data_IF_564999109702
#
_entry.id   IF_564999109702
#
_cell.length_a   1.000
_cell.length_b   1.000
_cell.length_c   1.000
_cell.angle_alpha   90.00
_cell.angle_beta   90.00
_cell.angle_gamma   90.00
#
_symmetry.space_group_name_H-M   'P 1'
#
loop_
_entity.id
_entity.type
_entity.pdbx_description
1 polymer ?
#
# COMPACT_ATOMS: atom_id res chain seq x y z
N UNK A 1 -23.47 -12.86 31.92
CA UNK A 1 -22.30 -13.25 31.53
C UNK A 1 -22.33 -12.06 30.86
N UNK A 2 -21.04 -11.54 31.18
CA UNK A 2 -20.84 -10.04 30.09
C UNK A 2 -20.41 -10.19 28.60
N UNK A 3 -21.46 -9.72 27.75
CA UNK A 3 -20.93 -9.86 25.94
C UNK A 3 -19.22 -9.49 26.19
N UNK A 4 -18.85 -8.47 26.71
CA UNK A 4 -17.43 -7.74 26.60
C UNK A 4 -16.33 -8.90 26.86
N UNK A 5 -16.75 -9.72 27.93
CA UNK A 5 -15.93 -10.61 28.50
C UNK A 5 -15.40 -12.08 27.47
N UNK A 6 -16.76 -12.48 26.62
CA UNK A 6 -16.24 -13.23 25.86
C UNK A 6 -15.52 -13.04 24.76
N UNK A 7 -14.70 -14.54 24.54
CA UNK A 7 -13.42 -14.93 23.92
C UNK A 7 -13.61 -15.04 22.22
N UNK A 8 -13.29 -13.83 21.49
CA UNK A 8 -13.68 -14.06 20.08
C UNK A 8 -11.71 -14.07 19.41
N UNK A 9 -11.90 -15.01 18.46
CA UNK A 9 -10.23 -15.26 18.56
C UNK A 9 -8.99 -15.21 19.36
N UNK A 10 -9.08 -15.79 20.57
CA UNK A 10 -7.78 -16.22 20.96
C UNK A 10 -8.41 -14.31 22.32
N UNK A 11 -8.82 -13.52 22.51
CA UNK A 11 -8.64 -12.86 23.07
C UNK A 11 -10.10 -12.02 23.49
N UNK A 12 -10.28 -11.17 24.63
CA UNK A 12 -11.74 -11.06 24.77
C UNK A 12 -12.22 -9.64 24.02
N UNK A 13 -13.91 -9.42 23.98
CA UNK A 13 -14.03 -8.93 23.09
C UNK A 13 -13.93 -7.70 23.41
N UNK A 14 -13.30 -7.00 24.59
CA UNK A 14 -13.32 -5.53 24.89
C UNK A 14 -12.35 -4.96 24.22
N UNK A 15 -10.91 -5.78 24.00
CA UNK A 15 -9.53 -5.58 24.02
C UNK A 15 -10.24 -5.25 21.96
N UNK A 16 -10.83 -6.25 21.41
CA UNK A 16 -10.99 -5.87 19.90
C UNK A 16 -12.06 -4.87 19.74
N UNK A 17 -12.84 -4.60 20.60
CA UNK A 17 -13.66 -3.17 20.39
C UNK A 17 -13.02 -1.96 20.69
N UNK A 18 -12.17 -2.17 21.81
CA UNK A 18 -11.40 -1.00 22.13
C UNK A 18 -10.01 -0.57 20.95
N UNK A 19 -9.63 -1.97 20.43
CA UNK A 19 -8.66 -1.18 19.61
C UNK A 19 -8.96 -0.90 18.41
N UNK A 20 -10.69 -1.47 17.87
CA UNK A 20 -11.46 -0.81 16.82
C UNK A 20 -11.95 0.41 17.01
N UNK A 21 -12.36 0.79 17.80
CA UNK A 21 -12.60 2.51 18.49
C UNK A 21 -11.16 3.18 18.58
N UNK A 22 -10.21 2.50 18.61
CA UNK A 22 -8.70 3.68 18.71
C UNK A 22 -8.91 3.76 17.21
N UNK A 23 -8.63 2.46 16.20
CA UNK A 23 -8.51 2.72 14.27
C UNK A 23 -9.69 3.84 14.12
N UNK A 24 -10.78 3.46 14.95
CA UNK A 24 -11.84 4.25 13.90
C UNK A 24 -11.29 5.81 14.59
N UNK A 25 -11.09 6.00 15.70
CA UNK A 25 -10.96 7.60 16.25
C UNK A 25 -9.77 8.35 15.41
N UNK A 26 -8.65 7.34 14.83
CA UNK A 26 -7.47 7.54 14.16
C UNK A 26 -7.96 8.07 12.95
N UNK A 27 -9.01 7.19 12.26
CA UNK A 27 -9.44 6.76 10.83
C UNK A 27 -9.95 9.00 10.55
N UNK A 28 -11.28 8.49 11.65
CA UNK A 28 -11.91 10.10 11.78
C UNK A 28 -11.07 11.35 12.10
N UNK A 29 -9.69 11.10 12.94
CA UNK A 29 -8.52 12.36 13.09
C UNK A 29 -8.29 12.79 11.58
N UNK A 30 -7.94 11.66 11.22
CA UNK A 30 -7.26 11.84 9.89
C UNK A 30 -8.04 12.28 8.54
N UNK A 31 -9.61 12.17 8.70
CA UNK A 31 -10.27 12.94 8.02
C UNK A 31 -10.87 14.08 8.19
N UNK A 32 -11.17 14.10 9.31
CA UNK A 32 -11.33 15.48 10.11
C UNK A 32 -11.27 16.17 10.19
N UNK A 33 -9.53 16.58 10.79
CA UNK A 33 -9.02 17.26 11.41
C UNK A 33 -7.71 17.64 10.38
N UNK A 34 -7.31 16.68 9.90
CA UNK A 34 -5.85 16.93 8.92
C UNK A 34 -5.81 17.54 7.31
N UNK A 35 -7.30 17.05 6.98
CA UNK A 35 -7.27 17.36 5.31
C UNK A 35 -8.56 18.07 4.97
N UNK A 36 -9.19 19.03 5.77
CA UNK A 36 -10.69 19.53 5.30
C UNK A 36 -9.96 20.88 4.79
N UNK A 37 -8.68 21.21 3.93
CA UNK A 37 -8.77 22.25 3.37
C UNK A 37 -7.60 21.45 2.13
N UNK A 38 -7.61 20.77 1.70
CA UNK A 38 -6.74 19.94 0.38
C UNK A 38 -5.80 20.83 0.01
N UNK A 39 -4.92 21.01 1.43
CA UNK A 39 -3.66 21.73 1.18
C UNK A 39 -2.41 20.21 0.83
N UNK A 40 -1.53 20.70 0.27
CA UNK A 40 -0.47 19.55 -0.18
C UNK A 40 0.53 19.24 0.74
N UNK A 41 0.31 18.18 0.97
CA UNK A 41 1.20 17.88 2.19
C UNK A 41 2.87 17.74 2.25
N UNK A 42 3.19 18.73 3.03
CA UNK A 42 4.85 18.84 3.41
C UNK A 42 5.37 17.80 3.27
N UNK A 43 6.66 17.13 3.48
CA UNK A 43 7.73 16.70 3.42
C UNK A 43 7.72 16.25 5.05
N UNK A 44 7.95 17.32 5.48
CA UNK A 44 8.16 17.95 7.13
C UNK A 44 7.43 17.07 7.87
N UNK A 45 5.85 17.40 7.41
CA UNK A 45 4.19 17.20 8.07
C UNK A 45 4.19 15.62 7.56
N UNK A 46 4.87 15.34 6.49
CA UNK A 46 4.57 13.89 6.73
C UNK A 46 5.13 13.03 7.30
N UNK A 47 6.47 13.59 7.40
CA UNK A 47 6.91 12.56 8.00
C UNK A 47 6.99 12.86 9.65
N UNK A 48 6.71 13.93 10.05
CA UNK A 48 5.96 13.83 11.37
C UNK A 48 4.85 13.09 11.79
N UNK A 49 3.94 13.26 10.75
CA UNK A 49 2.69 12.21 11.15
C UNK A 49 3.22 10.96 10.82
N UNK A 50 3.55 10.70 10.20
CA UNK A 50 4.52 8.94 10.09
C UNK A 50 5.06 8.53 11.25
N UNK A 51 5.94 9.93 12.27
CA UNK A 51 6.74 9.23 13.36
C UNK A 51 5.68 8.95 14.12
N UNK A 52 4.46 9.92 14.46
CA UNK A 52 2.99 9.93 15.26
C UNK A 52 2.21 8.78 15.36
N UNK A 53 2.15 7.83 13.91
CA UNK A 53 1.56 6.56 13.82
C UNK A 53 2.85 5.67 14.57
N UNK A 54 4.23 6.05 14.41
CA UNK A 54 4.82 4.50 14.92
C UNK A 54 4.82 4.56 16.74
N UNK A 55 5.05 5.72 16.88
CA UNK A 55 4.78 6.31 18.47
C UNK A 55 3.37 5.49 19.00
N UNK A 56 2.85 5.71 18.00
CA UNK A 56 1.02 5.42 18.45
C UNK A 56 1.45 3.96 18.79
N UNK A 57 2.29 2.73 17.94
CA UNK A 57 2.14 1.43 17.18
C UNK A 57 3.42 1.25 18.61
N UNK A 58 4.24 1.82 18.92
CA UNK A 58 5.15 1.61 20.24
C UNK A 58 4.19 1.52 21.46
N UNK A 59 3.63 2.50 21.57
CA UNK A 59 2.72 2.77 22.94
C UNK A 59 1.28 1.75 23.00
N UNK A 60 0.88 1.26 22.14
CA UNK A 60 -0.05 0.05 22.02
C UNK A 60 0.84 -1.09 22.30
N UNK A 61 2.13 -1.90 22.16
CA UNK A 61 2.94 -2.49 22.53
C UNK A 61 3.04 -2.34 24.23
N UNK A 62 3.25 -1.33 24.59
CA UNK A 62 3.05 -0.93 26.03
C UNK A 62 1.81 -1.60 26.93
N UNK A 63 0.32 -1.06 25.73
CA UNK A 63 -0.47 -2.02 26.71
C UNK A 63 -0.51 -3.07 26.65
N UNK A 64 0.44 -4.09 25.48
CA UNK A 64 0.08 -4.81 24.94
C UNK A 64 0.82 -6.27 25.66
N UNK A 65 2.25 -5.20 26.27
CA UNK A 65 2.78 -5.74 27.38
C UNK A 65 2.07 -5.51 28.85
N UNK A 66 0.91 -4.41 29.13
CA UNK A 66 0.66 -4.55 30.04
C UNK A 66 -0.40 -5.38 30.43
N UNK A 67 -1.64 -6.26 29.76
CA UNK A 67 -2.45 -6.63 29.70
C UNK A 67 -2.20 -8.64 29.15
N UNK A 68 -1.30 -8.38 28.03
CA UNK A 68 -0.61 -9.94 27.80
C UNK A 68 0.63 -10.54 28.13
N UNK A 69 1.87 -9.58 28.74
CA UNK A 69 2.81 -9.77 29.04
C UNK A 69 4.01 -9.59 28.22
N UNK A 70 4.86 -9.43 28.26
CA UNK A 70 6.46 -9.63 27.54
C UNK A 70 6.68 -10.43 26.38
N UNK A 71 6.19 -11.59 26.55
CA UNK A 71 6.39 -12.50 25.41
C UNK A 71 5.29 -11.77 24.25
N UNK A 72 4.40 -11.47 24.29
CA UNK A 72 3.23 -11.14 23.66
C UNK A 72 3.46 -9.62 23.06
N UNK A 73 4.36 -8.98 24.03
CA UNK A 73 4.73 -7.80 23.52
C UNK A 73 5.78 -8.24 22.71
N UNK A 74 6.33 -8.75 22.58
CA UNK A 74 7.51 -8.77 21.78
C UNK A 74 7.37 -9.11 20.49
N UNK A 75 6.36 -10.28 20.62
CA UNK A 75 5.70 -10.95 19.24
C UNK A 75 5.08 -9.93 18.41
N UNK A 76 4.04 -8.69 18.96
CA UNK A 76 3.80 -7.71 18.60
C UNK A 76 4.62 -6.54 18.36
N UNK A 77 5.93 -6.01 18.72
CA UNK A 77 6.95 -5.13 18.26
C UNK A 77 7.97 -5.58 17.03
N UNK A 78 8.18 -7.18 16.85
CA UNK A 78 8.86 -7.94 15.90
C UNK A 78 7.75 -8.41 14.74
N UNK A 79 6.44 -8.67 14.96
CA UNK A 79 5.55 -8.20 13.97
C UNK A 79 5.34 -7.10 13.14
N UNK A 80 5.21 -6.22 14.14
CA UNK A 80 5.03 -4.29 13.84
C UNK A 80 6.51 -4.11 12.77
N UNK A 81 7.21 -4.15 13.09
CA UNK A 81 8.47 -4.11 12.67
C UNK A 81 8.69 -4.55 11.38
N UNK A 82 8.55 -6.09 11.09
CA UNK A 82 8.28 -7.18 10.13
C UNK A 82 7.59 -6.08 8.99
N UNK A 83 6.09 -6.04 9.18
CA UNK A 83 4.84 -4.97 8.81
C UNK A 83 5.61 -4.05 8.30
N UNK A 84 5.85 -3.41 9.01
CA UNK A 84 5.93 -1.54 9.12
C UNK A 84 7.32 -2.08 7.73
N UNK A 85 8.41 -2.55 7.38
CA UNK A 85 9.35 -2.60 6.97
C UNK A 85 8.98 -3.18 5.48
N UNK A 86 7.69 -4.50 5.29
CA UNK A 86 7.23 -4.41 4.35
C UNK A 86 6.14 -3.84 3.54
N UNK A 87 5.78 -2.83 4.27
CA UNK A 87 4.44 -1.74 3.89
C UNK A 87 5.20 -0.82 2.91
N UNK A 88 6.81 -0.76 3.53
CA UNK A 88 7.30 0.52 2.70
C UNK A 88 7.50 -0.09 1.17
N UNK A 89 7.42 -1.57 0.88
CA UNK A 89 7.59 -1.63 -0.65
C UNK A 89 5.81 -1.85 -1.48
N UNK A 90 5.11 -1.99 -0.51
CA UNK A 90 3.52 -1.27 -0.51
C UNK A 90 3.62 0.23 -1.41
N UNK A 91 4.09 0.86 -0.86
CA UNK A 91 3.85 2.36 -1.01
C UNK A 91 4.61 2.81 -2.10
N UNK A 92 5.67 1.87 -2.57
CA UNK A 92 6.18 1.78 -4.21
C UNK A 92 5.35 1.90 -4.83
N UNK A 93 4.44 0.55 -4.67
CA UNK A 93 3.77 -0.32 -5.75
C UNK A 93 2.62 0.94 -5.92
N UNK A 94 2.27 1.45 -5.21
CA UNK A 94 0.78 2.37 -4.82
C UNK A 94 1.20 3.61 -5.70
N UNK A 95 2.53 4.13 -5.49
CA UNK A 95 2.97 5.60 -6.32
C UNK A 95 2.96 4.83 -7.68
N UNK A 96 3.46 4.07 -7.90
CA UNK A 96 3.45 3.44 -9.57
C UNK A 96 2.31 2.93 -9.95
N UNK A 97 1.29 2.70 -9.68
CA UNK A 97 -0.03 2.77 -9.87
C UNK A 97 -0.84 3.93 -10.05
N UNK A 98 -0.42 5.05 -9.49
CA UNK A 98 -1.20 6.02 -9.32
C UNK A 98 -0.36 6.88 -10.55
N UNK A 99 1.66 6.67 -10.84
CA UNK A 99 1.68 7.20 -11.72
C UNK A 99 1.13 6.48 -13.06
N UNK A 100 0.92 5.27 -13.21
CA UNK A 100 0.28 4.85 -14.05
C UNK A 100 -0.99 4.89 -14.91
N UNK A 101 -1.61 5.24 -14.36
CA UNK A 101 -2.68 5.73 -14.00
C UNK A 101 -3.23 7.70 -14.09
N UNK A 102 -1.93 7.54 -14.04
CA UNK A 102 -1.93 9.45 -14.27
C UNK A 102 -2.88 10.21 -12.79
N UNK A 103 -2.98 9.68 -11.72
CA UNK A 103 -4.15 10.01 -10.79
C UNK A 103 -3.28 11.23 -10.29
N UNK A 104 -4.20 12.48 -10.22
CA UNK A 104 -3.16 13.61 -9.60
C UNK A 104 -3.35 13.58 -8.12
N UNK A 105 -2.42 14.39 -7.66
CA UNK A 105 -1.88 14.63 -6.18
C UNK A 105 -3.05 14.43 -5.05
N UNK A 106 -4.13 15.27 -5.88
CA UNK A 106 -5.05 15.72 -4.81
C UNK A 106 -5.88 15.09 -4.70
N UNK A 107 -5.99 13.91 -5.50
CA UNK A 107 -7.12 12.72 -5.42
C UNK A 107 -6.53 11.07 -4.98
N UNK A 108 -5.27 11.68 -4.43
CA UNK A 108 -4.56 10.18 -4.06
C UNK A 108 -4.79 10.32 -2.85
N UNK A 109 -4.88 11.09 -2.11
CA UNK A 109 -5.47 11.01 -0.71
C UNK A 109 -6.58 10.29 -0.47
N UNK A 110 -7.57 10.64 -1.38
CA UNK A 110 -8.89 9.68 -0.91
C UNK A 110 -8.67 8.21 -1.44
N UNK A 111 -8.28 8.02 -2.59
CA UNK A 111 -8.08 6.40 -3.36
C UNK A 111 -7.13 5.74 -1.89
N UNK A 112 -6.31 6.11 -0.94
CA UNK A 112 -5.31 6.09 0.09
C UNK A 112 -6.44 5.69 1.30
N UNK A 113 -7.03 6.75 1.45
CA UNK A 113 -7.85 6.62 2.69
C UNK A 113 -9.13 5.58 2.33
N UNK A 114 -9.93 5.20 1.32
CA UNK A 114 -10.63 4.15 1.38
C UNK A 114 -9.56 2.96 1.23
N UNK A 115 -8.32 2.51 0.57
CA UNK A 115 -7.54 1.61 0.71
C UNK A 115 -7.03 1.39 2.11
N UNK A 116 -6.72 2.19 2.91
CA UNK A 116 -6.60 1.55 4.49
C UNK A 116 -8.12 1.08 5.16
N UNK A 117 -9.02 1.76 4.62
CA UNK A 117 -10.29 0.71 4.87
C UNK A 117 -10.30 -0.37 4.40
N UNK A 118 -10.00 -0.58 3.27
CA UNK A 118 -10.59 -1.85 2.22
C UNK A 118 -9.04 -2.81 3.04
N UNK A 119 -8.06 -2.12 3.06
CA UNK A 119 -7.18 -3.14 3.85
C UNK A 119 -6.94 -3.69 5.29
N UNK A 120 -8.02 -2.58 6.32
CA UNK A 120 -8.24 -3.43 7.16
C UNK A 120 -9.66 -4.63 7.34
N UNK A 121 -10.52 -4.57 6.35
CA UNK A 121 -11.12 -5.70 6.24
C UNK A 121 -10.79 -6.42 5.47
N UNK A 122 -9.86 -6.53 4.29
CA UNK A 122 -9.21 -7.85 3.69
C UNK A 122 -8.81 -8.63 4.48
N UNK A 123 -7.60 -7.49 5.38
CA UNK A 123 -6.33 -8.32 6.15
C UNK A 123 -7.33 -9.25 7.45
N UNK A 124 -8.74 -8.38 7.85
CA UNK A 124 -9.76 -9.23 8.82
C UNK A 124 -9.90 -10.72 8.61
N UNK A 125 -10.39 -10.58 7.06
CA UNK A 125 -10.41 -11.72 6.46
C UNK A 125 -9.38 -12.78 6.13
N UNK A 126 -8.38 -12.48 5.72
CA UNK A 126 -7.00 -13.23 5.54
C UNK A 126 -6.53 -13.63 6.60
N UNK A 127 -6.44 -12.83 7.52
CA UNK A 127 -6.09 -13.04 8.83
C UNK A 127 -7.04 -14.54 10.27
N UNK A 128 -8.13 -13.73 9.20
CA UNK A 128 -9.64 -15.10 9.92
C UNK A 128 -9.11 -16.31 9.36
N UNK A 129 -9.12 -16.50 7.68
CA UNK A 129 -8.88 -17.69 7.07
C UNK A 129 -7.05 -18.29 7.57
N UNK A 130 -6.55 -17.40 8.40
CA UNK A 130 -5.43 -18.43 8.47
C UNK A 130 -4.18 -18.68 7.65
N UNK A 131 -2.88 -18.59 8.11
CA UNK A 131 -1.54 -18.75 7.62
C UNK A 131 -1.82 -19.58 5.94
N UNK A 132 -2.33 -20.86 6.51
CA UNK A 132 -2.23 -22.28 5.25
C UNK A 132 -3.21 -21.61 4.42
N UNK A 133 -4.51 -21.36 4.21
CA UNK A 133 -4.99 -20.78 3.22
C UNK A 133 -4.21 -19.75 2.53
N UNK A 134 -3.81 -18.74 2.94
CA UNK A 134 -3.01 -17.76 2.32
C UNK A 134 -1.72 -18.50 1.50
N UNK A 135 -0.88 -19.32 2.02
CA UNK A 135 -0.41 -19.87 1.44
C UNK A 135 -0.06 -20.91 -0.08
N UNK A 136 -1.30 -21.40 0.28
CA UNK A 136 -1.79 -21.83 -1.10
C UNK A 136 -1.63 -20.82 -2.55
N UNK A 137 -1.47 -19.51 -2.34
CA UNK A 137 -1.53 -18.76 -3.29
C UNK A 137 -0.78 -17.73 -3.22
N UNK A 138 0.69 -18.65 -3.06
CA UNK A 138 2.42 -18.12 -3.31
C UNK A 138 2.15 -17.89 -4.84
N UNK A 139 1.71 -18.60 -5.76
CA UNK A 139 2.04 -18.52 -6.97
C UNK A 139 1.09 -16.80 -7.81
N UNK A 140 0.85 -16.32 -6.98
CA UNK A 140 0.29 -15.33 -7.72
C UNK A 140 1.56 -13.72 -7.21
N UNK A 141 2.05 -14.47 -6.15
CA UNK A 141 3.12 -13.67 -6.19
C UNK A 141 4.35 -13.36 -7.54
N UNK A 142 4.59 -14.80 -7.96
CA UNK A 142 5.14 -14.90 -9.16
C UNK A 142 4.33 -14.15 -10.19
N UNK A 143 3.10 -14.68 -10.39
CA UNK A 143 2.50 -13.88 -11.57
C UNK A 143 2.59 -11.81 -11.65
N UNK A 144 2.19 -11.65 -9.90
CA UNK A 144 2.30 -10.03 -10.42
C UNK A 144 3.97 -9.42 -10.22
N UNK A 145 4.82 -10.68 -10.06
CA UNK A 145 6.46 -10.11 -10.37
C UNK A 145 6.46 -10.02 -11.52
N UNK A 146 6.42 -10.56 -12.59
CA UNK A 146 6.13 -10.76 -13.32
C UNK A 146 5.51 -9.65 -14.27
N UNK A 147 4.84 -9.10 -13.61
CA UNK A 147 3.85 -7.89 -14.10
C UNK A 147 4.59 -6.51 -13.90
N UNK A 148 5.19 -6.45 -12.57
CA UNK A 148 5.70 -5.70 -12.48
C UNK A 148 7.19 -5.21 -12.80
N UNK A 149 8.13 -6.47 -13.24
CA UNK A 149 9.07 -6.64 -13.69
C UNK A 149 8.60 -5.83 -16.03
N UNK A 150 8.03 -6.95 -16.19
CA UNK A 150 7.24 -6.29 -17.43
C UNK A 150 7.47 -4.93 -17.40
N UNK A 151 6.60 -4.35 -16.71
CA UNK A 151 5.90 -2.54 -16.53
C UNK A 151 6.93 -1.94 -16.43
N UNK A 152 8.25 -2.01 -15.59
CA UNK A 152 8.97 -1.33 -15.33
C UNK A 152 9.91 -1.30 -16.88
N UNK A 153 10.41 -2.70 -17.32
CA UNK A 153 11.16 -2.64 -18.46
C UNK A 153 10.17 -1.62 -19.63
N UNK A 154 9.05 -1.55 -19.95
CA UNK A 154 8.30 -1.24 -20.35
C UNK A 154 8.36 0.66 -20.61
N UNK A 155 8.17 1.10 -19.05
CA UNK A 155 8.59 2.49 -18.96
C UNK A 155 9.82 3.27 -19.36
N UNK A 156 10.41 2.43 -19.27
CA UNK A 156 12.12 2.69 -19.77
C UNK A 156 12.22 3.29 -21.73
N UNK A 157 11.45 2.15 -22.08
CA UNK A 157 11.43 1.74 -23.73
C UNK A 157 11.08 3.35 -24.40
N UNK A 158 11.82 4.20 -25.16
CA UNK A 158 11.39 5.07 -26.22
C UNK A 158 10.35 4.78 -27.24
N UNK A 159 9.46 6.34 -26.86
CA UNK A 159 8.43 6.08 -27.53
C UNK A 159 6.91 6.13 -26.77
N UNK A 160 7.37 5.84 -25.42
CA UNK A 160 6.25 5.73 -24.38
C UNK A 160 5.98 6.97 -23.72
N UNK A 161 6.36 8.25 -24.09
CA UNK A 161 6.66 9.37 -23.20
C UNK A 161 4.94 10.28 -23.78
N UNK A 162 4.70 10.10 -22.49
CA UNK A 162 3.48 10.97 -22.46
C UNK A 162 2.41 9.77 -21.97
N UNK A 163 2.18 9.33 -21.04
CA UNK A 163 0.76 8.08 -20.53
C UNK A 163 -0.18 8.61 -20.96
N UNK A 164 -0.59 8.58 -22.35
CA UNK A 164 -1.77 9.23 -22.59
C UNK A 164 -2.90 7.95 -22.34
N UNK A 165 -3.86 8.14 -21.60
CA UNK A 165 -4.69 7.26 -20.46
C UNK A 165 -5.20 6.15 -21.38
N UNK A 166 -5.70 6.73 -22.54
CA UNK A 166 -6.38 5.98 -23.82
C UNK A 166 -6.01 4.51 -23.86
N UNK A 167 -4.24 4.92 -24.39
CA UNK A 167 -3.23 3.70 -24.89
C UNK A 167 -2.97 2.58 -23.73
N UNK A 168 -3.29 2.85 -22.35
CA UNK A 168 -2.60 1.93 -21.53
C UNK A 168 -3.05 0.61 -21.91
N UNK A 169 -2.56 -0.68 -21.69
CA UNK A 169 -3.11 -2.08 -22.10
C UNK A 169 -4.14 -2.36 -20.80
N UNK A 170 -3.37 -1.86 -19.45
CA UNK A 170 -4.23 -2.76 -18.57
C UNK A 170 -5.86 -1.63 -18.55
N UNK A 171 -6.13 -0.68 -18.75
CA UNK A 171 -6.97 0.48 -18.93
C UNK A 171 -7.61 -0.29 -19.92
N UNK A 172 -7.29 -0.27 -21.75
CA UNK A 172 -7.71 -1.05 -22.44
C UNK A 172 -8.42 -2.37 -22.07
N UNK A 173 -7.76 -3.30 -21.55
CA UNK A 173 -8.23 -4.29 -20.72
C UNK A 173 -9.68 -4.70 -19.96
N UNK A 174 -9.16 -3.65 -19.03
CA UNK A 174 -10.52 -3.51 -18.12
C UNK A 174 -11.36 -2.41 -18.63
N UNK A 175 -10.99 -1.66 -19.66
CA UNK A 175 -12.19 -0.60 -20.38
C UNK A 175 -13.25 -1.76 -21.36
N UNK A 176 -12.27 -3.16 -21.95
CA UNK A 176 -12.99 -3.99 -22.67
C UNK A 176 -13.66 -4.83 -21.87
N UNK A 177 -13.24 -5.05 -20.82
CA UNK A 177 -14.31 -6.23 -19.85
C UNK A 177 -15.69 -5.38 -18.60
N UNK A 178 -14.75 -3.90 -18.34
CA UNK A 178 -15.74 -3.54 -17.40
C UNK A 178 -16.12 -2.03 -17.95
N UNK A 179 -16.97 -1.44 -17.52
CA UNK A 179 -17.53 -0.04 -17.90
C UNK A 179 -16.44 1.09 -17.19
N UNK A 180 -15.70 1.38 -17.91
CA UNK A 180 -14.54 2.42 -17.15
C UNK A 180 -14.49 3.53 -18.22
N UNK A 181 -14.29 4.80 -16.99
CA UNK A 181 -14.90 6.16 -18.42
C UNK A 181 -13.22 6.32 -18.77
N UNK A 182 -13.25 7.20 -19.57
CA UNK A 182 -12.16 7.55 -20.44
C UNK A 182 -11.04 8.61 -19.52
N UNK A 183 -12.00 9.40 -18.62
CA UNK A 183 -11.61 10.69 -18.01
C UNK A 183 -11.85 10.60 -16.34
N UNK A 184 -11.07 11.45 -15.87
CA UNK A 184 -11.34 11.58 -14.66
C UNK A 184 -12.78 12.41 -14.42
N UNK A 185 -13.37 11.79 -12.99
CA UNK A 185 -14.87 12.57 -12.62
C UNK A 185 -14.31 13.24 -11.27
N UNK A 186 -13.60 14.29 -11.37
CA UNK A 186 -13.06 14.80 -10.16
C UNK A 186 -12.56 13.61 -8.96
N UNK A 187 -13.32 13.11 -7.95
CA UNK A 187 -13.11 12.91 -6.59
C UNK A 187 -14.46 11.75 -7.00
N UNK A 188 -15.30 11.45 -7.53
CA UNK A 188 -16.08 10.32 -7.99
C UNK A 188 -15.72 9.57 -8.28
N UNK A 189 -15.96 7.47 -7.73
CA UNK A 189 -15.22 6.50 -8.28
C UNK A 189 -16.21 6.10 -9.17
N UNK A 190 -17.88 6.56 -9.22
CA UNK A 190 -19.00 5.66 -9.90
C UNK A 190 -19.26 7.49 -10.72
N UNK A 191 -19.92 7.23 -12.03
CA UNK A 191 -20.58 7.93 -12.42
C UNK A 191 -21.57 7.19 -13.25
N UNK A 192 -22.63 7.71 -13.33
CA UNK A 192 -23.73 7.32 -14.40
C UNK A 192 -23.55 8.28 -15.72
N UNK A 193 -23.43 7.52 -16.55
CA UNK A 193 -23.38 7.88 -18.18
C UNK A 193 -24.18 7.37 -19.18
N UNK A 194 -24.64 7.59 -20.47
CA UNK A 194 -25.51 6.82 -21.48
C UNK A 194 -24.55 5.94 -21.88
N UNK A 195 -24.65 5.28 -22.05
CA UNK A 195 -23.88 4.01 -22.75
C UNK A 195 -23.79 4.01 -24.07
N UNK A 196 -22.54 4.13 -25.14
CA UNK A 196 -22.68 4.38 -25.96
C UNK A 196 -23.19 3.33 -27.10
N UNK A 197 -23.40 2.47 -27.13
CA UNK A 197 -24.36 1.27 -27.38
C UNK A 197 -25.43 0.94 -27.57
N UNK A 198 -25.85 1.25 -26.34
CA UNK A 198 -27.46 1.18 -25.93
C UNK A 198 -28.62 2.33 -25.80
N UNK A 199 -27.65 3.55 -25.31
CA UNK A 199 -28.31 4.77 -25.16
C UNK A 199 -28.81 4.77 -23.62
N UNK A 200 -28.89 3.63 -22.74
CA UNK A 200 -29.45 3.70 -21.19
C UNK A 200 -27.87 4.55 -20.24
N UNK A 201 -28.56 5.02 -19.61
CA UNK A 201 -28.26 5.08 -18.56
C UNK A 201 -27.10 4.30 -17.85
N UNK A 202 -26.16 4.17 -17.43
CA UNK A 202 -25.46 2.65 -16.92
C UNK A 202 -24.22 3.36 -16.07
N UNK A 203 -24.03 2.52 -14.78
CA UNK A 203 -22.80 3.30 -13.85
C UNK A 203 -21.70 2.72 -14.77
N UNK A 204 -20.95 4.00 -14.62
CA UNK A 204 -19.47 3.26 -14.96
C UNK A 204 -18.75 3.63 -13.71
N UNK A 205 -17.45 2.54 -13.72
CA UNK A 205 -16.76 2.91 -13.30
C UNK A 205 -15.39 4.08 -13.41
N UNK A 206 -14.70 4.72 -12.53
CA UNK A 206 -14.00 5.62 -13.10
C UNK A 206 -12.22 5.24 -12.73
N UNK A 207 -11.26 5.69 -13.57
CA UNK A 207 -9.91 5.08 -13.30
C UNK A 207 -9.79 5.72 -11.86
N UNK A 208 -10.01 6.59 -11.36
CA UNK A 208 -9.89 6.71 -9.57
C UNK A 208 -10.66 5.63 -8.72
N UNK A 209 -11.69 5.12 -9.19
CA UNK A 209 -12.13 3.33 -8.59
C UNK A 209 -11.21 2.39 -8.89
N UNK A 210 -10.68 2.19 -9.91
CA UNK A 210 -9.80 1.55 -10.69
C UNK A 210 -8.47 1.51 -9.83
N UNK A 211 -7.92 2.25 -9.72
CA UNK A 211 -6.66 2.93 -8.54
C UNK A 211 -7.18 2.20 -7.34
N UNK A 212 -8.26 2.30 -6.64
CA UNK A 212 -8.46 1.74 -5.84
C UNK A 212 -8.29 0.17 -5.74
N UNK A 213 -8.76 -0.15 -6.48
CA UNK A 213 -9.13 -1.66 -6.66
C UNK A 213 -7.63 -2.40 -7.28
N UNK A 214 -7.15 -1.76 -8.02
CA UNK A 214 -5.44 -2.27 -8.23
C UNK A 214 -4.55 -1.80 -7.04
N UNK A 215 -4.80 -1.28 -6.00
CA UNK A 215 -4.13 -0.72 -4.71
C UNK A 215 -4.46 -2.22 -3.60
N UNK A 216 -5.84 -2.35 -3.65
CA UNK A 216 -6.67 -4.00 -2.91
C UNK A 216 -5.77 -5.24 -3.41
N UNK A 217 -5.95 -4.80 -4.32
CA UNK A 217 -5.50 -6.28 -5.17
C UNK A 217 -3.46 -6.69 -4.34
N UNK A 218 -3.05 -5.48 -5.29
CA UNK A 218 -1.64 -5.42 -4.54
C UNK A 218 -1.41 -5.93 -3.36
N UNK A 219 -1.92 -5.32 -2.07
CA UNK A 219 -2.31 -5.53 -0.54
C UNK A 219 -2.46 -6.93 -0.23
N UNK A 220 -3.62 -7.71 -0.88
CA UNK A 220 -3.78 -8.78 -0.91
C UNK A 220 -2.31 -9.57 -1.51
N UNK A 221 -2.45 -9.26 -2.62
CA UNK A 221 -0.89 -10.33 -3.38
C UNK A 221 0.16 -9.96 -2.44
N UNK A 222 0.53 -8.84 -1.58
CA UNK A 222 1.51 -8.79 -0.88
C UNK A 222 1.77 -9.29 0.80
N UNK A 223 0.31 -9.34 0.98
CA UNK A 223 -0.16 -10.27 2.69
C UNK A 223 -0.10 -11.71 2.00
N UNK A 224 0.28 -12.02 0.87
CA UNK A 224 0.50 -13.66 0.53
C UNK A 224 1.84 -14.23 1.14
N UNK A 225 2.93 -13.07 1.23
CA UNK A 225 4.16 -13.19 1.81
C UNK A 225 4.43 -12.69 2.97
N UNK A 226 3.27 -11.48 3.69
CA UNK A 226 3.28 -10.58 4.83
C UNK A 226 2.95 -11.73 5.95
N UNK A 227 1.56 -12.51 5.50
CA UNK A 227 0.90 -13.18 6.71
C UNK A 227 1.59 -14.49 7.34
N UNK A 228 2.46 -15.13 6.15
CA UNK A 228 2.55 -16.38 6.23
C UNK A 228 3.90 -15.92 7.55
N UNK A 229 5.20 -14.82 7.36
CA UNK A 229 5.97 -14.24 8.15
C UNK A 229 5.66 -14.02 8.96
N UNK A 230 4.38 -12.94 9.51
CA UNK A 230 4.01 -12.70 10.86
C UNK A 230 3.59 -14.03 11.68
N UNK A 231 2.40 -15.06 10.71
CA UNK A 231 1.97 -16.32 11.57
C UNK A 231 3.30 -17.18 12.18
N UNK A 232 4.25 -17.04 11.64
CA UNK A 232 5.82 -17.79 12.00
C UNK A 232 6.39 -17.33 13.30
N UNK A 233 5.98 -16.02 13.97
CA UNK A 233 6.42 -14.92 14.78
C UNK A 233 5.33 -15.20 15.93
N UNK A 234 3.64 -15.00 15.46
CA UNK A 234 3.02 -15.67 16.66
C UNK A 234 1.97 -16.13 16.05
N UNK A 235 0.93 -17.11 16.77
CA UNK A 235 -0.59 -17.60 15.90
C UNK A 235 -1.49 -16.85 17.09
N UNK A 236 -1.45 -16.10 18.07
CA UNK A 236 -2.54 -14.83 18.11
C UNK A 236 -3.21 -14.23 17.45
N UNK A 237 -3.88 -14.19 16.78
CA UNK A 237 -5.21 -13.59 15.41
C UNK A 237 -5.04 -12.02 16.52
N UNK A 238 -4.89 -11.52 17.64
CA UNK A 238 -5.22 -10.13 18.17
C UNK A 238 -4.12 -10.14 18.12
N UNK A 239 -2.43 -10.07 18.45
CA UNK A 239 -1.65 -9.74 17.65
C UNK A 239 -1.08 -9.32 16.20
N UNK A 240 -1.25 -10.66 15.83
CA UNK A 240 -1.12 -10.64 14.09
C UNK A 240 -1.91 -9.48 13.48
N UNK A 241 -3.04 -9.14 13.59
CA UNK A 241 -3.84 -8.09 13.22
C UNK A 241 -3.23 -6.60 13.88
N UNK A 242 -3.42 -6.31 15.17
CA UNK A 242 -3.19 -5.26 15.71
C UNK A 242 -2.27 -5.02 15.78
N UNK A 243 -0.74 -5.85 15.49
CA UNK A 243 0.52 -5.14 15.02
C UNK A 243 0.47 -4.53 13.36
N UNK A 244 -0.12 -5.26 12.69
CA UNK A 244 -0.29 -5.61 11.06
C UNK A 244 -1.11 -4.09 10.97
N UNK A 245 -2.34 -3.75 11.35
CA UNK A 245 -3.15 -2.27 11.60
C UNK A 245 -2.34 -1.38 11.49
N UNK A 246 -1.66 -1.75 13.05
CA UNK A 246 -0.28 -0.48 13.52
C UNK A 246 0.69 0.14 12.22
N UNK A 247 1.08 -0.87 11.68
CA UNK A 247 2.44 -0.90 10.56
C UNK A 247 1.89 -0.21 9.23
N UNK A 248 0.94 -0.27 8.98
CA UNK A 248 0.02 0.08 7.60
C UNK A 248 -0.69 1.89 8.05
N UNK A 249 -1.50 1.96 9.18
CA UNK A 249 -2.25 3.34 9.72
C UNK A 249 -0.26 3.89 9.79
N UNK A 250 -0.53 5.19 9.15
CA UNK A 250 0.15 6.31 8.94
C UNK A 250 1.03 5.35 7.19
N UNK A 251 0.87 4.59 6.60
CA UNK A 251 1.13 4.23 5.18
C UNK A 251 0.71 5.23 4.18
N UNK A 252 -0.41 6.46 4.51
CA UNK A 252 -0.67 7.48 3.80
C UNK A 252 0.59 8.62 4.17
N UNK A 253 0.66 9.04 5.29
CA UNK A 253 1.83 9.76 5.23
C UNK A 253 3.49 9.21 5.07
N UNK A 254 3.79 8.23 4.87
CA UNK A 254 4.69 7.56 4.18
C UNK A 254 5.08 7.68 2.95
N UNK A 255 3.80 7.57 1.86
CA UNK A 255 3.33 7.65 0.74
C UNK A 255 3.40 9.53 0.06
N UNK A 256 2.99 9.86 0.79
CA UNK A 256 3.16 11.84 0.42
C UNK A 256 4.62 12.21 0.92
N UNK A 257 5.03 11.42 2.28
CA UNK A 257 6.61 11.71 2.06
C UNK A 257 7.56 11.52 0.90
N UNK A 258 7.11 9.84 0.67
CA UNK A 258 7.87 9.35 -0.54
C UNK A 258 7.45 10.40 -1.87
N UNK A 259 6.24 10.67 -2.27
CA UNK A 259 5.61 11.27 -3.12
C UNK A 259 6.23 12.81 -3.49
N UNK A 260 6.55 13.53 -2.32
CA UNK A 260 6.89 14.87 -1.93
C UNK A 260 8.44 14.71 -2.51
N UNK A 261 8.97 13.97 -1.84
CA UNK A 261 10.74 13.76 -2.92
C UNK A 261 10.71 13.12 -4.40
N UNK A 262 9.60 12.20 -4.84
CA UNK A 262 10.10 12.17 -6.20
C UNK A 262 9.72 12.77 -7.24
N UNK A 263 8.17 13.96 -6.93
CA UNK A 263 8.17 14.95 -7.68
C UNK A 263 9.25 15.90 -7.72
N UNK A 264 10.01 16.32 -7.48
CA UNK A 264 11.12 17.01 -7.41
C UNK A 264 11.71 16.81 -8.38
N UNK A 265 12.10 15.67 -8.84
CA UNK A 265 12.82 15.29 -10.32
C UNK A 265 12.29 14.52 -11.04
N UNK A 266 13.03 15.22 -12.50
CA UNK A 266 13.00 14.90 -13.97
C UNK A 266 12.78 14.01 -14.22
N UNK A 267 13.39 12.83 -13.58
CA UNK A 267 14.23 11.52 -13.94
C UNK A 267 13.39 10.39 -13.20
N UNK A 268 12.26 11.03 -12.92
CA UNK A 268 11.62 9.77 -11.77
C UNK A 268 10.88 8.81 -12.85
N UNK A 269 10.30 8.99 -14.00
CA UNK A 269 9.91 7.72 -15.12
C UNK A 269 10.87 6.42 -14.61
N UNK A 270 12.49 6.62 -14.95
CA UNK A 270 13.50 6.24 -14.99
C UNK A 270 13.98 5.59 -13.41
N UNK A 271 13.82 6.17 -12.80
CA UNK A 271 14.15 5.49 -11.48
C UNK A 271 12.52 4.54 -10.77
N UNK A 272 11.65 5.11 -10.74
CA UNK A 272 10.33 4.20 -10.89
C UNK A 272 10.20 2.82 -11.30
N UNK A 273 10.90 2.68 -12.61
CA UNK A 273 11.18 1.70 -13.76
C UNK A 273 12.29 0.70 -13.47
N UNK A 274 13.45 1.27 -12.94
CA UNK A 274 14.66 0.52 -12.24
C UNK A 274 14.35 -0.11 -10.75
N UNK A 275 13.20 0.40 -9.88
CA UNK A 275 12.70 0.23 -8.42
C UNK A 275 11.61 -1.01 -8.90
N UNK A 276 10.76 -0.98 -10.26
CA UNK A 276 10.12 -1.80 -10.78
C UNK A 276 10.60 -3.47 -10.96
N UNK A 277 11.57 -3.53 -11.56
CA UNK A 277 12.32 -4.34 -11.83
C UNK A 277 12.93 -4.62 -11.08
N UNK A 278 13.51 -3.98 -9.91
CA UNK A 278 14.08 -4.57 -8.59
C UNK A 278 13.06 -5.42 -8.25
N UNK A 279 12.01 -5.03 -7.47
CA UNK A 279 10.90 -5.22 -6.90
C UNK A 279 10.19 -6.42 -7.40
N UNK A 280 10.14 -6.51 -8.60
CA UNK A 280 9.86 -7.82 -8.86
C UNK A 280 10.61 -9.02 -8.83
N UNK A 281 11.77 -8.62 -9.46
CA UNK A 281 12.88 -9.76 -9.92
C UNK A 281 13.53 -10.22 -8.56
N UNK A 282 12.76 -9.87 -7.13
CA UNK A 282 13.51 -9.77 -5.52
C UNK A 282 12.88 -11.34 -5.42
N UNK A 283 11.51 -11.30 -5.57
CA UNK A 283 10.88 -12.52 -5.48
C UNK A 283 11.72 -13.92 -6.43
N UNK A 284 11.89 -13.71 -7.55
CA UNK A 284 12.97 -14.74 -8.54
C UNK A 284 13.92 -15.30 -7.74
N UNK A 285 14.87 -13.82 -6.82
CA UNK A 285 16.33 -13.79 -6.77
C UNK A 285 16.32 -14.82 -5.75
N UNK A 286 15.30 -14.81 -4.83
CA UNK A 286 15.07 -15.11 -3.44
C UNK A 286 15.14 -16.89 -3.90
N UNK A 287 14.01 -17.38 -4.61
CA UNK A 287 13.72 -18.54 -4.81
C UNK A 287 15.10 -19.33 -5.67
N UNK A 288 15.97 -18.26 -6.36
CA UNK A 288 17.06 -18.90 -7.17
C UNK A 288 18.08 -19.29 -5.92
N UNK A 289 18.01 -18.42 -4.86
CA UNK A 289 19.04 -18.53 -4.02
C UNK A 289 19.06 -19.45 -2.86
N UNK A 290 17.76 -19.98 -2.59
CA UNK A 290 17.00 -20.66 -2.00
C UNK A 290 16.83 -20.11 -0.77
N UNK A 291 16.55 -18.84 -0.63
CA UNK A 291 16.23 -17.95 0.47
C UNK A 291 14.95 -18.44 0.37
N UNK A 292 14.12 -18.13 1.84
CA UNK A 292 12.29 -18.00 1.99
C UNK A 292 12.37 -16.93 2.26
N UNK A 293 13.17 -15.73 1.94
CA UNK A 293 12.31 -14.26 1.48
C UNK A 293 14.23 -13.60 1.47
N UNK A 294 13.54 -12.80 0.27
CA UNK A 294 14.61 -11.65 0.50
C UNK A 294 15.07 -10.71 1.19
N UNK A 295 15.94 -10.14 2.30
CA UNK A 295 16.13 -9.50 3.39
C UNK A 295 15.36 -8.28 3.25
N UNK A 296 14.67 -7.91 4.04
CA UNK A 296 14.03 -6.81 4.07
C UNK A 296 15.13 -5.49 3.84
N UNK A 297 15.96 -5.58 4.75
CA UNK A 297 17.01 -4.27 5.37
C UNK A 297 17.66 -4.52 3.87
N UNK A 298 17.93 -5.24 3.14
CA UNK A 298 18.43 -5.16 1.38
C UNK A 298 17.87 -4.65 0.85
N UNK A 299 16.25 -5.09 0.52
CA UNK A 299 15.12 -4.34 -0.41
C UNK A 299 15.48 -3.31 0.00
N UNK A 300 15.35 -2.59 1.43
CA UNK A 300 15.58 -1.06 1.67
C UNK A 300 16.47 -0.52 1.36
N UNK A 301 17.83 -1.20 1.31
CA UNK A 301 18.87 -0.51 1.02
C UNK A 301 19.22 -0.30 -0.52
N UNK A 302 19.03 -1.47 -0.99
CA UNK A 302 18.73 -1.42 -2.78
C UNK A 302 17.74 -0.29 -3.33
N UNK A 303 16.58 -0.06 -2.78
CA UNK A 303 15.68 0.87 -2.58
C UNK A 303 16.04 2.30 -2.80
N UNK A 304 16.62 2.54 -1.59
CA UNK A 304 17.37 3.65 -1.22
C UNK A 304 18.61 4.19 -2.33
N UNK A 305 19.21 3.41 -3.07
CA UNK A 305 20.51 3.09 -3.27
C UNK A 305 19.77 3.48 -4.81
N UNK A 306 18.90 3.02 -5.25
CA UNK A 306 18.43 3.41 -6.76
C UNK A 306 17.26 4.81 -6.69
N UNK A 307 16.81 5.30 -5.51
CA UNK A 307 16.35 6.54 -5.28
C UNK A 307 17.42 7.80 -5.10
N UNK A 308 18.18 7.71 -4.51
CA UNK A 308 19.18 8.77 -4.34
C UNK A 308 19.67 9.15 -5.46
N UNK A 309 20.54 7.86 -6.10
CA UNK A 309 20.95 7.61 -7.52
C UNK A 309 19.95 8.62 -9.00
N UNK A 310 18.95 8.07 -8.38
CA UNK A 310 17.77 8.97 -9.48
C UNK A 310 17.45 10.51 -9.44
N UNK A 311 17.10 10.69 -7.85
CA UNK A 311 17.87 11.89 -7.52
C UNK A 311 18.92 12.87 -7.37
N UNK A 312 20.13 12.12 -7.40
CA UNK A 312 21.36 12.80 -7.81
C UNK A 312 21.74 12.84 -9.26
N UNK A 313 21.12 11.92 -10.08
CA UNK A 313 21.69 11.73 -11.35
C UNK A 313 20.51 12.84 -11.81
N UNK A 314 19.45 13.37 -11.74
CA UNK A 314 18.23 14.11 -11.93
C UNK A 314 18.84 16.11 -11.55
N UNK A 315 19.07 16.21 -10.16
CA UNK A 315 20.17 17.44 -9.70
C UNK A 315 21.06 17.53 -10.33
N UNK A 316 22.07 16.50 -11.33
CA UNK A 316 23.09 17.00 -11.77
C UNK A 316 23.01 17.77 -13.13
N UNK A 317 21.94 17.21 -13.63
CA UNK A 317 21.42 17.09 -14.91
C UNK A 317 20.28 18.45 -14.73
N UNK A 318 19.41 18.79 -14.10
CA UNK A 318 18.87 20.06 -13.82
C UNK A 318 19.73 21.13 -13.53
N UNK A 319 20.57 21.05 -13.11
CA UNK A 319 22.30 22.28 -12.44
C UNK A 319 22.90 22.25 -13.91
N UNK A 320 22.71 21.52 -14.75
CA UNK A 320 23.66 21.56 -15.80
C UNK A 320 23.01 22.26 -16.94
N UNK A 321 21.49 22.90 -16.66
CA UNK A 321 21.03 22.82 -17.79
C UNK A 321 20.47 24.64 -17.17
N UNK A 322 20.43 24.83 -15.91
CA UNK A 322 20.48 26.51 -15.73
C UNK A 322 21.64 27.14 -15.82
#
# INVERSE_FOLDING_TARGET
MDILTSIFLGQPLWMWLGFLGVVGLLLAFDLGVLHRDGHEIEVRESLMLSGFYIALGLAFSGFVWWQLGAQSSLEYLTGFVVEKSLAMDNVFVIAMIFGYLAIPRHLQHRVLFWGVLGVIILRAIMIGFGATLVSEFGWLLYVFAAFLIFTGIRMIMPGHGETDLSKNPVLVFMKRRFRVTEQLHGDKFFVRQADPQTGRLVRYMTPLFLALVMIEIADVIFAVDSVPAIFAITTDPYIVYTSNIFAILGLRALYFALAAILHRFAYLKQALAVLLVFIGSKIFVADLLGWEKFPAEWSLGITFVILASGIGYSLRRTAKVQ
#
